data_IF_504215895602
#
_entry.id   IF_504215895602
#
_cell.length_a   1.000
_cell.length_b   1.000
_cell.length_c   1.000
_cell.angle_alpha   90.00
_cell.angle_beta   90.00
_cell.angle_gamma   90.00
#
_symmetry.space_group_name_H-M   'P 1'
#
loop_
_entity.id
_entity.type
_entity.pdbx_description
1 polymer ?
#
# COMPACT_ATOMS: atom_id res chain seq x y z
N UNK A 1 -34.78 33.44 32.47
CA UNK A 1 -34.38 32.71 32.87
C UNK A 1 -34.59 31.79 31.22
N UNK A 2 -33.64 31.98 30.12
CA UNK A 2 -34.21 30.89 29.03
C UNK A 2 -33.56 29.54 28.87
N UNK A 3 -34.83 28.75 29.38
CA UNK A 3 -33.97 27.50 29.39
C UNK A 3 -33.99 26.78 28.21
N UNK A 4 -32.90 26.73 27.50
CA UNK A 4 -32.37 26.11 26.80
C UNK A 4 -32.42 24.09 26.95
N UNK A 5 -33.62 23.37 26.68
CA UNK A 5 -34.00 22.48 26.63
C UNK A 5 -33.05 22.19 25.17
N UNK A 6 -32.02 21.60 25.08
CA UNK A 6 -31.39 20.78 24.10
C UNK A 6 -32.50 19.38 23.97
N UNK A 7 -33.47 19.04 22.85
CA UNK A 7 -34.07 18.69 22.63
C UNK A 7 -33.08 17.23 21.95
N UNK A 8 -32.27 16.29 22.80
CA UNK A 8 -31.42 15.37 22.37
C UNK A 8 -32.32 14.66 21.46
N UNK A 9 -32.80 14.73 19.87
CA UNK A 9 -32.74 13.66 19.28
C UNK A 9 -32.50 12.58 19.06
N UNK A 10 -32.81 11.42 19.92
CA UNK A 10 -32.36 10.03 19.78
C UNK A 10 -32.18 9.48 18.19
N UNK A 11 -31.36 9.92 17.42
CA UNK A 11 -30.73 9.59 16.03
C UNK A 11 -29.61 9.97 15.81
N UNK A 12 -28.73 10.47 16.74
CA UNK A 12 -26.79 10.32 16.57
C UNK A 12 -27.08 8.77 16.88
N UNK A 13 -26.56 8.56 15.68
CA UNK A 13 -27.03 6.85 15.18
C UNK A 13 -24.89 6.16 15.74
N UNK A 14 -25.31 5.55 16.65
CA UNK A 14 -23.91 4.69 17.31
C UNK A 14 -22.46 4.74 15.99
N UNK A 15 -22.81 5.21 14.77
CA UNK A 15 -22.08 5.13 13.96
C UNK A 15 -20.87 6.13 13.71
N UNK A 16 -21.29 7.23 14.44
CA UNK A 16 -21.08 8.94 14.38
C UNK A 16 -19.46 8.73 15.41
N UNK A 17 -19.92 8.03 16.82
CA UNK A 17 -18.86 8.30 17.71
C UNK A 17 -17.64 7.44 17.70
N UNK A 18 -17.27 6.73 16.32
CA UNK A 18 -16.17 6.03 16.10
C UNK A 18 -15.36 7.32 15.23
N UNK A 19 -16.08 8.27 14.88
CA UNK A 19 -15.18 9.43 13.67
C UNK A 19 -14.60 10.05 14.97
N UNK A 20 -15.03 10.30 16.20
CA UNK A 20 -14.91 11.11 17.33
C UNK A 20 -13.62 10.51 18.57
N UNK A 21 -13.32 9.62 18.27
CA UNK A 21 -12.51 8.53 19.19
C UNK A 21 -11.51 9.57 19.36
N UNK A 22 -10.83 10.19 18.79
CA UNK A 22 -9.19 11.25 18.76
C UNK A 22 -9.86 12.40 19.70
N UNK A 23 -11.10 13.01 20.00
CA UNK A 23 -11.62 14.16 20.63
C UNK A 23 -11.64 13.42 22.03
N UNK A 24 -12.46 12.14 22.03
CA UNK A 24 -12.67 11.62 23.54
C UNK A 24 -11.08 11.61 23.93
N UNK A 25 -10.03 11.57 23.12
CA UNK A 25 -8.80 11.50 23.94
C UNK A 25 -7.99 12.74 24.24
N UNK A 26 -8.51 13.36 23.79
CA UNK A 26 -8.17 15.09 23.27
C UNK A 26 -8.63 15.57 24.77
N UNK A 27 -9.72 15.20 25.08
CA UNK A 27 -10.89 15.51 25.99
C UNK A 27 -10.50 15.06 27.43
N UNK A 28 -9.94 13.43 27.48
CA UNK A 28 -9.59 12.94 28.55
C UNK A 28 -8.33 13.46 29.14
N UNK A 29 -7.41 14.14 27.87
CA UNK A 29 -6.01 14.90 28.23
C UNK A 29 -6.08 15.98 29.08
N UNK A 30 -7.23 16.53 28.34
CA UNK A 30 -7.55 17.99 28.74
C UNK A 30 -7.77 17.98 30.54
N UNK A 31 -8.91 16.79 30.66
CA UNK A 31 -9.31 16.83 32.29
C UNK A 31 -8.40 15.97 32.99
N UNK A 32 -7.05 15.43 33.02
CA UNK A 32 -6.31 14.92 33.53
C UNK A 32 -5.03 15.52 34.16
N UNK A 33 -4.83 17.03 33.25
CA UNK A 33 -4.13 17.46 33.40
C UNK A 33 -4.16 19.47 34.36
N UNK A 34 -3.74 19.16 35.83
CA UNK A 34 -3.83 20.04 36.76
C UNK A 34 -3.44 21.37 36.19
N UNK A 35 -2.53 21.80 35.00
CA UNK A 35 -2.36 22.81 34.00
C UNK A 35 -2.90 22.96 32.94
N UNK A 36 -3.85 23.71 33.03
CA UNK A 36 -4.98 23.21 31.78
C UNK A 36 -4.44 23.92 30.39
N UNK A 37 -3.36 25.10 30.80
CA UNK A 37 -3.06 26.16 29.62
C UNK A 37 -1.96 25.58 28.75
N UNK A 38 -0.41 25.35 29.17
CA UNK A 38 0.28 24.31 28.79
C UNK A 38 -0.03 23.08 28.45
N UNK A 39 -0.44 22.39 29.07
CA UNK A 39 -1.00 20.96 28.72
C UNK A 39 -2.13 21.10 27.39
N UNK A 40 -2.71 21.88 26.96
CA UNK A 40 -3.69 22.37 25.74
C UNK A 40 -2.42 22.26 24.82
N UNK A 41 -2.18 23.37 24.88
CA UNK A 41 -0.70 23.87 23.62
C UNK A 41 0.14 22.35 23.47
N UNK A 42 0.76 21.80 24.42
CA UNK A 42 1.42 20.90 24.45
C UNK A 42 0.77 19.41 23.47
N UNK A 43 -0.14 19.37 23.85
CA UNK A 43 -0.76 18.63 22.57
C UNK A 43 -1.65 18.60 21.93
N UNK A 44 -2.00 20.07 21.15
CA UNK A 44 -2.29 20.23 20.48
C UNK A 44 -1.08 20.43 19.67
N UNK A 45 0.03 20.71 19.72
CA UNK A 45 1.23 20.66 19.45
C UNK A 45 1.46 19.38 18.85
N UNK A 46 1.39 18.68 19.39
CA UNK A 46 1.74 16.95 19.22
C UNK A 46 1.39 16.22 18.43
N UNK A 47 -0.39 16.32 18.46
CA UNK A 47 -1.77 15.82 17.60
C UNK A 47 -1.45 16.18 16.28
N UNK A 48 -0.86 18.10 16.08
CA UNK A 48 -0.58 18.29 14.47
C UNK A 48 0.97 18.17 13.96
N UNK A 49 1.61 17.45 15.05
CA UNK A 49 2.87 17.42 14.50
C UNK A 49 2.97 15.92 13.52
N UNK A 50 2.32 14.81 14.26
CA UNK A 50 1.86 13.62 13.89
C UNK A 50 1.04 13.21 13.18
N UNK A 51 -0.07 14.32 12.69
CA UNK A 51 -1.26 13.62 12.19
C UNK A 51 -1.74 14.72 11.12
N UNK A 52 -2.72 14.71 10.61
CA UNK A 52 -3.39 15.83 9.32
C UNK A 52 -4.87 15.04 9.19
N UNK A 53 -5.68 16.49 9.85
CA UNK A 53 -7.22 16.37 9.67
C UNK A 53 -7.54 16.62 8.36
N UNK A 54 -8.35 15.67 7.80
CA UNK A 54 -9.12 16.49 6.23
C UNK A 54 -10.39 16.11 6.42
N UNK A 55 -11.18 16.83 5.83
CA UNK A 55 -12.73 16.69 5.75
C UNK A 55 -13.19 16.29 4.93
N UNK A 56 -13.67 15.36 4.59
CA UNK A 56 -15.17 15.16 3.31
C UNK A 56 -16.12 16.19 3.01
N UNK A 57 -16.85 15.75 1.32
CA UNK A 57 -17.30 16.64 1.36
C UNK A 57 -18.72 17.05 2.08
N UNK A 58 -18.95 16.06 2.75
CA UNK A 58 -20.00 16.13 3.76
C UNK A 58 -19.78 16.22 5.24
N UNK A 59 -18.44 16.52 5.05
CA UNK A 59 -18.10 17.50 6.80
C UNK A 59 -17.87 16.42 7.57
N UNK A 60 -17.61 15.45 7.21
CA UNK A 60 -16.85 14.16 8.58
C UNK A 60 -15.23 14.49 8.25
N UNK A 61 -14.57 14.73 9.62
CA UNK A 61 -13.42 14.55 9.45
C UNK A 61 -12.63 13.08 9.40
N UNK A 62 -11.42 13.24 8.60
CA UNK A 62 -10.56 11.90 8.53
C UNK A 62 -9.25 12.66 9.10
N UNK A 63 -8.88 11.45 10.22
CA UNK A 63 -7.34 12.07 10.55
C UNK A 63 -6.77 10.78 10.48
N UNK A 64 -5.21 11.13 9.86
CA UNK A 64 -4.36 10.51 8.83
C UNK A 64 -2.98 11.24 9.44
N UNK A 65 -2.27 10.07 9.34
CA UNK A 65 -1.14 10.06 9.54
C UNK A 65 -0.08 11.82 8.82
N UNK A 66 0.74 12.07 9.15
CA UNK A 66 1.39 13.62 8.18
C UNK A 66 2.53 12.43 7.38
N UNK A 67 2.36 13.50 6.16
CA UNK A 67 2.56 13.34 4.84
C UNK A 67 1.40 11.93 4.23
N UNK A 68 0.28 11.88 4.91
CA UNK A 68 -0.46 11.22 3.73
C UNK A 68 -1.37 11.74 2.65
N UNK A 69 -1.42 10.88 1.58
CA UNK A 69 -1.82 11.28 0.10
C UNK A 69 -3.37 11.02 0.28
N UNK A 70 -3.75 11.56 -0.96
CA UNK A 70 -5.45 11.40 -1.15
C UNK A 70 -5.59 10.03 -1.25
N UNK A 71 -5.10 8.87 -1.68
CA UNK A 71 -5.29 7.58 -1.54
C UNK A 71 -5.44 7.34 -0.42
N UNK A 72 -4.61 7.44 0.60
CA UNK A 72 -4.37 7.04 2.07
C UNK A 72 -6.27 7.51 2.38
N UNK A 73 -6.59 8.72 2.31
CA UNK A 73 -7.63 9.38 2.36
C UNK A 73 -9.10 8.35 1.78
N UNK A 74 -8.95 8.15 0.49
CA UNK A 74 -9.90 7.43 -0.25
C UNK A 74 -10.03 5.86 0.55
N UNK A 75 -9.13 5.41 0.83
CA UNK A 75 -9.27 4.18 2.02
C UNK A 75 -9.16 4.09 3.30
N UNK A 76 -9.38 5.16 3.43
CA UNK A 76 -9.71 5.70 5.06
C UNK A 76 -11.11 6.09 5.29
N UNK A 77 -11.60 6.64 4.19
CA UNK A 77 -12.81 7.00 4.38
C UNK A 77 -13.76 5.85 3.92
N UNK A 78 -13.90 4.50 2.88
CA UNK A 78 -14.14 3.66 2.43
C UNK A 78 -12.77 2.39 1.15
N UNK A 79 -12.80 1.78 1.52
CA UNK A 79 -12.02 0.65 1.19
C UNK A 79 -12.35 0.75 -0.72
N UNK A 80 -14.10 0.54 -0.59
CA UNK A 80 -14.58 0.93 -2.35
C UNK A 80 -13.91 2.10 -2.67
N UNK A 81 -13.98 3.49 -2.19
CA UNK A 81 -13.62 4.57 -2.67
C UNK A 81 -11.74 4.62 -2.94
N UNK A 82 -11.16 4.22 -1.83
CA UNK A 82 -10.27 4.00 -2.57
C UNK A 82 -9.52 2.76 -3.99
N UNK A 83 -10.30 1.62 -3.88
CA UNK A 83 -10.39 0.10 -5.05
C UNK A 83 -10.72 1.46 -6.42
N UNK A 84 -11.47 2.34 -6.33
CA UNK A 84 -12.22 2.77 -7.68
C UNK A 84 -11.64 4.45 -7.51
N UNK A 85 -10.91 4.63 -7.20
CA UNK A 85 -10.13 6.23 -6.98
C UNK A 85 -9.65 6.47 -8.89
N UNK A 86 -10.09 7.51 -9.44
CA UNK A 86 -9.15 8.05 -10.12
C UNK A 86 -8.88 9.14 -10.43
N UNK A 87 -8.85 10.41 -9.17
CA UNK A 87 -8.73 11.42 -8.87
C UNK A 87 -9.55 11.70 -8.02
N UNK A 88 -8.77 13.32 -7.66
CA UNK A 88 -9.38 13.91 -6.57
C UNK A 88 -9.54 15.35 -6.89
N UNK A 89 -10.27 15.90 -6.00
CA UNK A 89 -10.28 17.69 -5.84
C UNK A 89 -9.97 18.07 -4.11
N UNK A 90 -8.73 18.77 -3.78
CA UNK A 90 -8.21 19.29 -2.58
C UNK A 90 -9.02 20.71 -3.04
N UNK A 91 -9.51 20.99 -1.84
CA UNK A 91 -10.12 23.05 -1.75
C UNK A 91 -10.69 22.99 -3.05
N UNK A 92 -11.81 22.33 -3.98
CA UNK A 92 -11.95 22.69 -4.91
C UNK A 92 -11.00 22.68 -6.28
N UNK A 93 -9.68 22.03 -6.13
CA UNK A 93 -9.11 22.16 -7.12
C UNK A 93 -8.52 20.94 -7.64
N UNK A 94 -8.98 20.27 -8.60
CA UNK A 94 -8.17 19.02 -9.20
C UNK A 94 -6.55 18.78 -9.05
N UNK A 95 -6.60 17.65 -8.65
CA UNK A 95 -5.31 17.03 -7.61
C UNK A 95 -5.30 15.78 -8.11
N UNK A 96 -3.95 14.97 -8.03
CA UNK A 96 -3.56 14.02 -7.95
C UNK A 96 -3.45 13.06 -7.14
N UNK A 97 -3.76 11.73 -6.90
CA UNK A 97 -4.15 11.16 -5.81
C UNK A 97 -3.02 11.05 -5.43
N UNK A 98 -1.67 11.15 -5.56
CA UNK A 98 -0.61 11.11 -4.49
C UNK A 98 -0.10 12.61 -4.04
N UNK A 99 -0.66 13.25 -4.40
CA UNK A 99 -0.81 14.69 -3.52
C UNK A 99 -1.11 14.62 -1.89
N UNK A 100 0.37 14.98 -1.43
CA UNK A 100 0.42 15.04 0.02
C UNK A 100 -0.32 16.24 0.71
N UNK A 101 -1.41 15.70 1.73
CA UNK A 101 -2.46 16.46 2.16
C UNK A 101 -2.06 17.21 3.54
N UNK A 102 -3.11 18.05 3.58
CA UNK A 102 -2.46 19.03 5.07
C UNK A 102 -3.73 19.07 5.88
N UNK A 103 -3.76 19.64 7.09
CA UNK A 103 -4.17 20.15 8.07
C UNK A 103 -5.50 20.96 7.29
N UNK A 104 -6.99 20.66 7.21
CA UNK A 104 -7.51 21.68 6.93
C UNK A 104 -8.47 21.24 5.25
N UNK A 105 -7.58 20.06 4.79
CA UNK A 105 -7.89 20.31 3.11
C UNK A 105 -9.43 19.70 3.47
N UNK A 106 -9.86 20.04 2.25
CA UNK A 106 -11.67 19.10 2.06
C UNK A 106 -11.18 18.59 0.68
N UNK A 107 -11.03 17.28 1.01
CA UNK A 107 -10.87 16.25 -0.06
C UNK A 107 -12.37 15.86 -0.82
N UNK A 108 -12.10 15.64 -2.11
CA UNK A 108 -13.46 15.02 -2.62
C UNK A 108 -12.38 13.58 -3.10
N UNK A 109 -12.96 12.55 -3.40
CA UNK A 109 -12.28 11.41 -4.26
C UNK A 109 -13.16 11.44 -5.43
N UNK A 110 -12.79 11.28 -6.78
CA UNK A 110 -13.61 11.01 -8.12
C UNK A 110 -13.49 9.16 -8.23
N UNK A 111 -14.53 8.86 -8.38
CA UNK A 111 -14.13 7.28 -8.39
C UNK A 111 -14.88 6.66 -10.03
N UNK A 112 -14.47 5.85 -10.72
CA UNK A 112 -14.78 5.04 -11.45
C UNK A 112 -14.92 3.66 -11.34
N UNK A 113 -16.24 2.71 -11.82
CA UNK A 113 -16.58 1.38 -11.81
C UNK A 113 -15.92 0.81 -12.17
N UNK A 114 -14.94 1.02 -13.46
CA UNK A 114 -13.99 0.01 -14.46
C UNK A 114 -12.41 0.31 -13.46
N UNK A 115 -12.46 0.81 -12.46
CA UNK A 115 -10.73 1.09 -12.22
C UNK A 115 -10.75 0.64 -11.09
N UNK A 116 -9.41 0.10 -10.83
CA UNK A 116 -8.47 -0.78 -10.16
C UNK A 116 -7.49 -0.20 -9.31
N UNK A 117 -7.27 -0.24 -8.16
CA UNK A 117 -5.85 0.21 -7.68
C UNK A 117 -4.75 -0.25 -8.42
N UNK A 118 -3.75 0.36 -8.57
CA UNK A 118 -2.30 0.40 -8.87
C UNK A 118 -0.69 -0.06 -7.95
N UNK A 119 -0.66 -1.09 -8.03
CA UNK A 119 0.15 -1.52 -7.01
C UNK A 119 1.54 -0.32 -7.06
N UNK A 120 1.30 0.41 -8.07
CA UNK A 120 2.17 1.70 -7.50
C UNK A 120 2.51 2.38 -6.37
N UNK A 121 0.91 2.61 -5.77
CA UNK A 121 0.46 3.72 -4.96
C UNK A 121 1.15 3.04 -3.42
N UNK A 122 1.32 1.72 -3.63
CA UNK A 122 1.75 1.35 -2.03
C UNK A 122 3.09 1.69 -1.74
N UNK A 123 4.02 2.52 -2.18
CA UNK A 123 5.43 2.94 -1.86
C UNK A 123 4.98 4.43 -1.60
N UNK A 124 3.93 4.56 -1.73
CA UNK A 124 3.53 6.64 -1.76
C UNK A 124 2.21 6.75 -0.59
N UNK A 125 1.72 5.46 -0.51
CA UNK A 125 0.50 5.46 1.04
C UNK A 125 1.20 5.20 2.54
N UNK A 126 1.31 5.78 3.64
CA UNK A 126 1.36 6.21 4.88
C UNK A 126 1.08 5.02 5.09
N UNK A 127 -0.52 5.04 4.90
CA UNK A 127 -1.41 4.10 6.09
C UNK A 127 -1.28 2.50 6.14
N UNK A 128 -1.41 2.03 6.67
CA UNK A 128 -1.07 0.16 6.71
C UNK A 128 -2.55 -0.04 5.96
N UNK A 129 -3.29 0.29 5.82
CA UNK A 129 -5.26 0.50 6.03
C UNK A 129 -4.80 0.33 4.14
N UNK A 130 -4.44 1.48 3.76
CA UNK A 130 -4.10 1.40 2.37
C UNK A 130 -3.55 0.25 1.59
N UNK A 131 -2.56 0.32 2.23
CA UNK A 131 -1.35 -0.79 1.37
C UNK A 131 -2.18 -2.36 1.84
N UNK A 132 -2.82 -2.88 3.16
CA UNK A 132 -3.26 -3.83 3.02
C UNK A 132 -4.21 -3.99 2.15
N UNK A 133 -5.07 -2.91 2.08
CA UNK A 133 -6.35 -2.85 1.14
C UNK A 133 -6.08 -3.16 -0.71
N UNK A 134 -4.65 -2.29 -0.97
CA UNK A 134 -4.16 -2.59 -2.36
C UNK A 134 -3.91 -3.96 -2.51
N UNK A 135 -3.16 -4.48 -1.73
CA UNK A 135 -2.46 -5.86 -1.26
C UNK A 135 -3.73 -7.34 -1.76
N UNK A 136 -4.76 -6.62 -0.72
CA UNK A 136 -5.91 -7.81 -0.79
C UNK A 136 -6.56 -7.58 -1.92
N UNK A 137 -7.20 -6.57 -2.95
CA UNK A 137 -7.03 -6.38 -4.41
C UNK A 137 -7.01 -7.12 -4.97
N UNK A 138 -5.59 -7.60 -5.52
CA UNK A 138 -4.72 -7.97 -5.92
C UNK A 138 -4.60 -9.49 -5.87
N UNK A 139 -4.45 -9.68 -4.49
CA UNK A 139 -4.38 -11.15 -3.73
C UNK A 139 -5.71 -11.69 -4.31
N UNK A 140 -6.68 -11.38 -4.24
CA UNK A 140 -8.01 -11.95 -4.19
C UNK A 140 -8.50 -12.02 -5.86
N UNK A 141 -7.55 -11.36 -6.65
CA UNK A 141 -8.55 -11.47 -8.22
C UNK A 141 -6.81 -11.87 -8.51
N UNK A 142 -5.76 -12.00 -8.46
CA UNK A 142 -4.81 -13.04 -8.48
C UNK A 142 -4.67 -14.40 -8.62
N UNK A 143 -5.32 -14.89 -7.42
CA UNK A 143 -6.03 -16.68 -6.80
C UNK A 143 -6.61 -16.53 -7.93
N UNK A 144 -7.54 -16.23 -8.74
CA UNK A 144 -8.69 -16.68 -9.51
C UNK A 144 -7.68 -16.96 -10.59
N UNK A 145 -6.41 -16.55 -10.85
CA UNK A 145 -5.95 -16.53 -12.42
C UNK A 145 -4.42 -17.68 -12.24
N UNK A 146 -3.76 -17.92 -11.31
CA UNK A 146 -2.55 -18.57 -10.97
C UNK A 146 -2.77 -19.64 -9.74
N UNK A 147 -2.74 -20.58 -10.00
CA UNK A 147 -1.58 -21.48 -9.01
C UNK A 147 -0.60 -20.92 -8.96
N UNK A 148 -0.47 -20.69 -7.60
CA UNK A 148 0.96 -19.87 -7.11
C UNK A 148 2.36 -21.12 -7.44
N UNK A 149 2.52 -20.81 -9.04
CA UNK A 149 3.55 -21.35 -8.95
C UNK A 149 4.63 -21.09 -8.47
N UNK A 150 5.46 -20.96 -6.90
CA UNK A 150 6.52 -20.98 -6.30
C UNK A 150 7.39 -20.99 -7.25
N UNK A 151 8.31 -19.26 -7.99
CA UNK A 151 8.78 -19.59 -8.44
C UNK A 151 10.10 -19.86 -7.86
N UNK A 152 10.54 -20.92 -7.86
CA UNK A 152 11.90 -21.13 -6.91
C UNK A 152 13.10 -20.83 -8.21
N UNK A 153 13.88 -19.86 -8.20
CA UNK A 153 14.70 -19.50 -8.88
C UNK A 153 15.98 -20.80 -8.59
N UNK A 154 16.26 -21.77 -9.29
CA UNK A 154 17.41 -22.55 -8.64
C UNK A 154 18.57 -22.53 -10.12
N UNK A 155 19.24 -22.36 -9.51
CA UNK A 155 20.58 -22.60 -10.64
C UNK A 155 21.28 -23.82 -10.98
N UNK A 156 20.79 -24.46 -12.00
CA UNK A 156 21.54 -25.73 -12.13
C UNK A 156 22.67 -26.08 -13.57
N UNK A 157 24.01 -26.36 -12.87
CA UNK A 157 25.50 -26.73 -13.64
C UNK A 157 25.27 -28.17 -13.74
N UNK A 158 25.05 -27.88 -15.19
CA UNK A 158 24.92 -29.85 -15.90
C UNK A 158 26.41 -29.66 -16.91
N UNK A 159 27.06 -30.65 -16.52
CA UNK A 159 28.49 -30.82 -17.44
C UNK A 159 27.93 -32.21 -18.56
N UNK A 160 28.17 -31.46 -19.72
CA UNK A 160 27.14 -32.42 -21.01
C UNK A 160 28.41 -32.57 -21.46
N UNK A 161 28.83 -33.86 -22.17
CA UNK A 161 29.63 -34.12 -23.11
C UNK A 161 29.60 -33.76 -24.69
N UNK A 162 30.49 -32.81 -25.17
CA UNK A 162 30.17 -32.10 -26.43
C UNK A 162 30.04 -32.78 -27.66
N UNK A 163 28.67 -33.20 -27.67
CA UNK A 163 27.83 -33.89 -29.21
C UNK A 163 26.98 -33.51 -29.59
N UNK A 164 26.54 -33.65 -30.48
CA UNK A 164 25.08 -33.02 -30.77
C UNK A 164 24.14 -33.76 -30.17
N UNK A 165 22.92 -32.84 -30.11
CA UNK A 165 21.32 -33.49 -29.37
C UNK A 165 21.19 -33.21 -28.06
N UNK A 166 22.76 -33.39 -27.30
CA UNK A 166 22.89 -33.04 -26.04
C UNK A 166 21.86 -32.37 -25.07
N UNK A 167 22.11 -31.13 -25.32
CA UNK A 167 21.36 -29.90 -25.28
C UNK A 167 20.06 -30.26 -24.93
N UNK A 168 19.54 -30.59 -26.75
CA UNK A 168 18.18 -30.94 -26.63
C UNK A 168 17.78 -32.14 -25.55
N UNK A 169 18.60 -33.31 -25.28
CA UNK A 169 17.98 -34.10 -24.54
C UNK A 169 17.54 -33.72 -22.98
N UNK A 170 18.82 -32.82 -22.77
CA UNK A 170 18.25 -32.20 -21.38
C UNK A 170 17.02 -31.17 -21.25
N UNK A 171 17.17 -30.11 -22.37
CA UNK A 171 16.23 -29.59 -22.10
C UNK A 171 14.78 -30.03 -22.39
N UNK A 172 14.36 -31.03 -23.13
CA UNK A 172 13.18 -32.07 -23.26
C UNK A 172 12.93 -32.81 -21.75
N UNK A 173 13.99 -33.18 -20.98
CA UNK A 173 13.90 -34.45 -19.61
C UNK A 173 13.34 -33.14 -18.98
N UNK A 174 13.92 -31.86 -18.68
CA UNK A 174 13.50 -30.37 -17.74
C UNK A 174 11.79 -30.08 -18.18
N UNK A 175 11.05 -30.01 -19.68
CA UNK A 175 10.47 -29.79 -19.86
C UNK A 175 8.93 -31.24 -19.29
N UNK A 176 9.36 -32.26 -19.72
CA UNK A 176 8.70 -33.35 -18.80
C UNK A 176 8.08 -33.15 -17.66
N UNK A 177 9.28 -32.56 -16.90
CA UNK A 177 8.95 -32.30 -15.33
C UNK A 177 8.09 -30.80 -14.74
N UNK A 178 7.76 -30.58 -16.41
CA UNK A 178 7.24 -29.16 -15.96
C UNK A 178 7.62 -27.84 -15.30
N UNK A 179 9.08 -28.21 -15.51
CA UNK A 179 10.08 -26.99 -15.28
C UNK A 179 9.81 -25.95 -16.59
N UNK A 180 10.41 -24.81 -16.67
CA UNK A 180 10.26 -23.59 -16.86
C UNK A 180 11.73 -23.27 -17.12
N UNK A 181 12.60 -23.19 -18.11
CA UNK A 181 14.19 -22.95 -18.31
C UNK A 181 14.11 -21.11 -18.55
N UNK A 182 14.24 -20.38 -17.40
CA UNK A 182 14.41 -18.60 -17.59
C UNK A 182 15.77 -18.11 -18.28
N UNK A 183 16.67 -18.85 -18.05
CA UNK A 183 17.64 -18.51 -18.75
C UNK A 183 19.02 -19.51 -19.03
N UNK A 184 19.65 -19.69 -19.55
CA UNK A 184 20.85 -20.75 -20.37
C UNK A 184 21.70 -20.23 -20.86
N UNK A 185 22.88 -20.44 -20.24
CA UNK A 185 24.66 -20.16 -20.43
C UNK A 185 25.23 -21.45 -20.59
N UNK A 186 26.01 -21.31 -21.78
CA UNK A 186 26.53 -22.45 -22.36
C UNK A 186 28.15 -22.19 -22.42
N UNK A 187 29.05 -22.86 -21.61
CA UNK A 187 30.02 -22.65 -21.51
C UNK A 187 31.28 -23.86 -22.07
N UNK A 188 31.53 -23.32 -22.94
CA UNK A 188 33.00 -24.88 -23.48
C UNK A 188 34.43 -24.39 -23.34
N UNK A 189 34.88 -25.44 -22.31
CA UNK A 189 35.77 -25.32 -21.57
C UNK A 189 36.74 -25.99 -23.12
N UNK A 190 37.42 -25.72 -23.75
CA UNK A 190 38.46 -25.90 -24.98
C UNK A 190 39.94 -26.20 -23.89
N UNK A 191 40.01 -27.47 -23.99
CA UNK A 191 41.15 -27.75 -23.20
C UNK A 191 42.35 -27.88 -23.70
N UNK A 192 43.12 -26.14 -23.54
CA UNK A 192 44.74 -25.97 -24.21
C UNK A 192 45.42 -27.28 -23.47
N UNK A 193 45.80 -28.14 -24.36
CA UNK A 193 46.89 -29.10 -23.64
C UNK A 193 47.94 -28.32 -23.62
N UNK A 194 48.12 -28.20 -22.37
CA UNK A 194 49.84 -27.58 -22.37
C UNK A 194 51.01 -28.28 -23.15
N UNK A 195 51.37 -27.62 -23.66
CA UNK A 195 52.52 -28.58 -24.41
C UNK A 195 53.89 -28.46 -23.58
N UNK A 196 53.93 -29.73 -22.89
CA UNK A 196 55.46 -30.15 -22.11
C UNK A 196 56.49 -29.90 -23.02
N UNK A 197 57.08 -29.05 -23.08
CA UNK A 197 58.58 -28.57 -23.52
C UNK A 197 59.44 -28.91 -22.74
N UNK A 198 59.61 -30.70 -23.12
CA UNK A 198 60.56 -31.62 -22.94
C UNK A 198 62.31 -30.66 -23.40
N UNK A 199 62.85 -30.40 -22.29
CA UNK A 199 63.82 -29.66 -22.83
C UNK A 199 65.06 -31.31 -22.37
N UNK A 200 65.87 -31.55 -23.46
CA UNK A 200 67.34 -32.31 -23.69
C UNK A 200 68.09 -30.96 -22.83
#
# INVERSE_FOLDING_TARGET
ASHWQYKSSEKFNSLTWKEYDWLKDLVEIIEKNENPEHSYEYTKLQMFQENVFCFTPKGSVIKLPKDATAIDFAYAVHTKIGDTAIGCEINGNKSELQTILRNGDRVNITTSKNQSPSLHWIPTTKTGKARAAIRRYWHDRGEKKEERVKKYNTTLWISLPDKPGQLGNVSSLIGEHKLNISNLETVSYTHLRAHETVRN
#
